data_IF_334622543011
#
_entry.id   IF_334622543011
#
_cell.length_a   1.000
_cell.length_b   1.000
_cell.length_c   1.000
_cell.angle_alpha   90.00
_cell.angle_beta   90.00
_cell.angle_gamma   90.00
#
_symmetry.space_group_name_H-M   'P 1'
#
loop_
_entity.id
_entity.type
_entity.pdbx_description
1 polymer ?
#
# COMPACT_ATOMS: atom_id res chain seq x y z
N UNK A 1 -15.77 65.99 49.49
CA UNK A 1 -15.67 65.77 48.23
C UNK A 1 -14.47 64.49 47.97
N UNK A 2 -14.51 63.25 47.42
CA UNK A 2 -13.39 62.69 47.24
C UNK A 2 -13.17 62.66 45.88
N UNK A 3 -12.63 62.75 45.20
CA UNK A 3 -12.16 62.51 43.90
C UNK A 3 -11.75 61.13 43.89
N UNK A 4 -12.37 60.12 42.44
CA UNK A 4 -11.78 58.86 42.55
C UNK A 4 -10.76 58.93 41.31
N UNK A 5 -9.68 58.42 41.46
CA UNK A 5 -8.63 58.21 40.34
C UNK A 5 -9.08 57.04 39.36
N UNK A 6 -9.47 56.57 38.56
CA UNK A 6 -9.63 55.53 37.32
C UNK A 6 -8.15 55.80 36.93
N UNK A 7 -7.73 54.43 37.45
CA UNK A 7 -6.31 53.73 36.77
C UNK A 7 -6.63 52.96 35.51
N UNK A 8 -6.35 53.35 34.61
CA UNK A 8 -6.72 52.34 33.24
C UNK A 8 -5.44 51.62 33.11
N UNK A 9 -5.59 50.28 33.25
CA UNK A 9 -4.74 49.41 32.85
C UNK A 9 -4.31 49.02 31.64
N UNK A 10 -3.14 49.54 30.86
CA UNK A 10 -3.30 49.03 29.22
C UNK A 10 -2.64 47.16 29.23
N UNK A 11 -3.60 46.26 28.40
CA UNK A 11 -3.13 45.18 28.32
C UNK A 11 -2.76 45.78 26.88
N UNK A 12 -1.43 44.96 26.77
CA UNK A 12 -0.66 44.86 25.69
C UNK A 12 -0.40 43.54 25.10
N UNK A 13 -1.33 43.20 23.94
CA UNK A 13 -1.38 42.45 23.38
C UNK A 13 -0.12 42.15 22.45
N UNK A 14 1.28 40.93 23.16
CA UNK A 14 1.88 40.98 22.25
C UNK A 14 1.52 40.04 20.99
N UNK A 15 1.12 40.06 19.67
CA UNK A 15 0.98 38.96 18.89
C UNK A 15 2.24 38.45 18.64
N UNK A 16 2.60 37.06 19.10
CA UNK A 16 3.45 36.08 18.51
C UNK A 16 3.83 35.69 17.17
N UNK A 17 4.58 36.45 16.39
CA UNK A 17 4.69 36.03 14.80
C UNK A 17 4.85 34.12 14.63
N UNK A 18 4.28 33.73 14.07
CA UNK A 18 4.28 32.03 13.82
C UNK A 18 5.45 32.20 13.26
N UNK A 19 6.27 31.23 13.95
CA UNK A 19 7.59 30.89 13.91
C UNK A 19 7.67 29.85 12.72
N UNK A 20 8.83 29.66 11.73
CA UNK A 20 8.60 29.35 10.39
C UNK A 20 9.16 27.55 10.99
N UNK A 21 8.11 27.07 10.80
CA UNK A 21 8.30 25.44 10.59
C UNK A 21 9.83 25.15 10.05
N UNK A 22 10.49 23.87 10.94
CA UNK A 22 11.62 23.86 10.65
C UNK A 22 12.06 23.20 9.36
N UNK A 23 13.08 23.50 8.41
CA UNK A 23 12.73 23.07 6.61
C UNK A 23 12.62 21.44 7.07
N UNK A 24 11.86 20.75 6.81
CA UNK A 24 11.85 19.50 6.11
C UNK A 24 13.29 18.72 5.83
N UNK A 25 13.68 17.58 6.08
CA UNK A 25 15.01 17.93 5.66
C UNK A 25 14.77 16.21 4.15
N UNK A 26 14.98 16.51 3.28
CA UNK A 26 14.73 16.25 2.19
C UNK A 26 14.88 14.33 2.45
N UNK A 27 14.62 14.09 1.49
CA UNK A 27 14.44 12.23 1.61
C UNK A 27 16.08 11.86 0.54
N UNK A 28 16.72 11.70 1.25
CA UNK A 28 18.02 10.45 0.43
C UNK A 28 17.90 9.59 -0.40
N UNK A 29 16.95 9.67 -1.49
CA UNK A 29 16.83 8.37 -2.22
C UNK A 29 18.02 7.73 -3.09
N UNK A 30 19.04 8.41 -3.02
CA UNK A 30 20.69 8.00 -3.60
C UNK A 30 20.91 6.58 -2.84
N UNK A 31 20.83 7.09 -1.04
CA UNK A 31 21.37 6.37 -0.51
C UNK A 31 20.50 4.82 -0.26
N UNK A 32 19.26 5.10 0.02
CA UNK A 32 18.29 3.71 -0.14
C UNK A 32 18.61 3.10 -1.36
N UNK A 33 18.68 3.85 -2.63
CA UNK A 33 18.82 3.06 -3.85
C UNK A 33 20.16 2.39 -3.97
N UNK A 34 21.16 3.28 -3.28
CA UNK A 34 22.88 1.85 -3.64
C UNK A 34 22.98 1.39 -2.07
N UNK A 35 21.99 1.43 -1.17
CA UNK A 35 22.03 0.42 -0.05
C UNK A 35 21.15 -0.90 -0.69
N UNK A 36 20.36 -0.51 -1.39
CA UNK A 36 19.27 -1.91 -1.42
C UNK A 36 19.60 -2.19 -3.07
N UNK A 37 20.44 -1.85 -3.76
CA UNK A 37 21.05 -2.14 -4.99
C UNK A 37 20.13 -2.07 -6.19
N UNK A 38 18.75 -1.23 -5.63
CA UNK A 38 17.92 -1.09 -6.73
C UNK A 38 17.44 0.23 -6.72
N UNK A 39 16.55 0.85 -7.97
CA UNK A 39 16.65 2.22 -7.86
C UNK A 39 14.64 1.81 -7.47
N UNK A 40 14.58 3.26 -7.01
CA UNK A 40 12.73 3.01 -6.25
C UNK A 40 11.72 4.23 -7.11
N UNK A 41 10.72 4.16 -7.03
CA UNK A 41 10.00 5.12 -7.99
C UNK A 41 9.66 6.39 -7.16
N UNK A 42 9.90 7.81 -7.21
CA UNK A 42 9.21 8.98 -6.81
C UNK A 42 7.86 8.89 -6.72
N UNK A 43 6.99 8.88 -5.58
CA UNK A 43 5.80 8.92 -5.87
C UNK A 43 4.80 10.06 -5.25
N UNK A 44 3.44 10.14 -5.21
CA UNK A 44 2.87 11.45 -5.17
C UNK A 44 2.98 11.62 -3.23
N UNK A 45 3.17 12.52 -2.59
CA UNK A 45 3.76 12.46 -1.03
C UNK A 45 4.63 12.52 -0.49
N UNK A 46 5.34 12.59 -1.45
CA UNK A 46 6.86 12.61 -0.92
C UNK A 46 7.82 11.54 -0.56
N UNK A 47 7.20 10.41 -1.45
CA UNK A 47 7.42 9.07 -0.85
C UNK A 47 7.93 8.50 -2.16
N UNK A 48 9.09 7.80 -1.65
CA UNK A 48 10.19 6.44 -2.50
C UNK A 48 10.21 5.46 -2.13
N UNK A 49 9.02 4.82 -3.29
CA UNK A 49 8.77 3.35 -3.00
C UNK A 49 9.54 2.55 -3.86
N UNK A 50 10.13 1.39 -3.48
CA UNK A 50 11.19 0.51 -3.74
C UNK A 50 10.29 -0.85 -3.69
N UNK A 51 10.41 -1.62 -5.10
CA UNK A 51 9.61 -2.77 -5.06
C UNK A 51 10.66 -4.04 -5.39
N UNK A 52 9.94 -5.01 -4.85
CA UNK A 52 10.51 -6.67 -4.16
C UNK A 52 9.15 -7.55 -5.04
N UNK A 53 9.00 -7.77 -6.08
CA UNK A 53 8.32 -9.00 -7.34
C UNK A 53 9.18 -10.06 -6.83
N UNK A 54 8.20 -11.26 -6.64
CA UNK A 54 8.63 -12.47 -6.01
C UNK A 54 8.23 -12.98 -7.49
N UNK A 55 9.17 -12.39 -8.36
CA UNK A 55 9.56 -13.25 -9.57
C UNK A 55 10.14 -14.73 -9.78
N UNK A 56 10.75 -14.97 -8.43
CA UNK A 56 11.28 -16.33 -8.57
C UNK A 56 9.92 -17.10 -8.03
N UNK A 57 8.86 -17.11 -7.67
CA UNK A 57 7.90 -17.86 -7.43
C UNK A 57 7.17 -18.11 -8.62
N UNK A 58 6.46 -19.55 -8.53
CA UNK A 58 5.30 -19.57 -9.38
C UNK A 58 4.33 -20.07 -8.98
N UNK A 59 3.30 -19.36 -8.03
CA UNK A 59 2.48 -19.60 -7.76
C UNK A 59 1.24 -19.59 -8.37
N UNK A 60 0.23 -20.40 -8.12
CA UNK A 60 -0.91 -20.98 -8.81
C UNK A 60 -1.81 -20.99 -8.01
N UNK A 61 -3.35 -20.27 -8.25
CA UNK A 61 -4.47 -20.88 -7.80
C UNK A 61 -5.47 -21.80 -9.56
N UNK A 62 -5.82 -22.97 -8.82
CA UNK A 62 -6.10 -23.72 -10.03
C UNK A 62 -5.52 -23.73 -10.92
N UNK A 63 -5.69 -23.40 -12.40
CA UNK A 63 -5.00 -23.76 -13.76
C UNK A 63 -4.26 -22.50 -13.64
N UNK A 64 -4.50 -21.36 -12.77
CA UNK A 64 -4.04 -20.08 -13.25
C UNK A 64 -2.36 -19.86 -12.64
N UNK A 65 -1.53 -19.46 -13.05
CA UNK A 65 0.24 -19.23 -12.88
C UNK A 65 -0.11 -17.79 -12.74
N UNK A 66 -0.22 -17.43 -11.51
CA UNK A 66 0.21 -15.73 -11.29
C UNK A 66 0.86 -14.91 -11.22
N UNK A 67 0.97 -14.11 -12.51
CA UNK A 67 2.07 -13.49 -13.00
C UNK A 67 2.62 -12.36 -11.62
N UNK A 68 3.78 -12.00 -10.74
CA UNK A 68 4.33 -11.26 -10.01
C UNK A 68 3.94 -10.25 -9.79
N UNK A 69 3.14 -9.22 -10.87
CA UNK A 69 2.63 -8.19 -10.42
C UNK A 69 0.89 -8.25 -10.30
N UNK A 70 0.51 -9.66 -10.22
CA UNK A 70 -1.54 -9.47 -9.87
C UNK A 70 -1.32 -9.47 -8.38
N UNK A 71 -0.32 -10.26 -7.76
CA UNK A 71 -0.27 -10.67 -5.85
C UNK A 71 0.75 -10.72 -5.68
N UNK A 72 1.82 -10.67 -6.05
CA UNK A 72 3.06 -11.26 -5.41
C UNK A 72 4.35 -10.06 -5.20
N UNK A 73 3.72 -8.66 -5.28
CA UNK A 73 3.97 -7.42 -5.56
C UNK A 73 4.83 -6.86 -4.36
N UNK A 74 6.04 -7.27 -3.60
CA UNK A 74 6.12 -6.85 -2.41
C UNK A 74 6.92 -5.68 -2.02
N UNK A 75 7.07 -4.38 -1.52
CA UNK A 75 7.29 -3.49 -1.39
C UNK A 75 8.38 -2.55 -0.08
N UNK A 76 8.95 -1.62 -0.55
CA UNK A 76 9.24 -0.39 1.01
C UNK A 76 9.26 0.84 0.13
N UNK A 77 8.27 1.75 0.89
CA UNK A 77 7.96 3.06 0.85
C UNK A 77 8.88 3.94 1.96
N UNK A 78 9.33 4.70 1.35
CA UNK A 78 10.29 5.83 2.45
C UNK A 78 9.39 7.42 2.35
N UNK A 79 9.23 7.87 3.37
CA UNK A 79 9.14 9.11 3.45
C UNK A 79 9.54 9.94 4.69
N UNK A 80 10.23 11.31 4.58
CA UNK A 80 10.80 12.13 5.17
C UNK A 80 10.17 12.46 6.03
N UNK A 81 10.00 12.84 7.63
CA UNK A 81 9.38 13.02 8.70
C UNK A 81 10.38 13.67 9.67
N UNK A 82 10.51 15.25 9.26
CA UNK A 82 11.41 15.94 10.24
C UNK A 82 12.74 15.28 10.37
N UNK A 83 13.46 15.34 11.19
CA UNK A 83 14.69 15.23 11.25
C UNK A 83 15.30 12.78 10.53
N UNK A 84 13.92 12.46 11.07
CA UNK A 84 14.29 11.50 10.36
C UNK A 84 13.44 10.65 9.10
N UNK A 85 13.49 9.42 9.20
CA UNK A 85 12.66 8.65 7.72
C UNK A 85 11.90 7.53 8.41
N UNK A 86 10.73 7.69 8.14
CA UNK A 86 9.01 6.35 8.19
C UNK A 86 9.60 5.90 6.75
N UNK A 87 9.88 4.35 7.52
CA UNK A 87 9.56 3.00 6.03
C UNK A 87 8.19 2.39 6.26
N UNK A 88 7.45 2.15 5.69
CA UNK A 88 6.95 0.72 5.70
C UNK A 88 6.72 0.29 4.63
N UNK A 89 6.21 -1.29 4.94
CA UNK A 89 6.29 -1.89 3.67
C UNK A 89 5.02 -3.16 3.53
N UNK A 90 5.21 -4.03 2.93
CA UNK A 90 4.44 -5.31 2.40
C UNK A 90 5.88 -6.60 1.79
N UNK A 91 6.00 -7.27 2.64
CA UNK A 91 7.21 -8.44 1.95
C UNK A 91 6.14 -10.04 1.69
N UNK A 92 5.96 -10.17 0.50
CA UNK A 92 5.67 -11.73 0.22
C UNK A 92 6.22 -12.95 0.33
N UNK A 93 6.16 -13.26 1.17
CA UNK A 93 7.08 -14.66 1.93
C UNK A 93 6.53 -16.12 1.98
N UNK A 94 7.55 -17.03 1.33
CA UNK A 94 6.91 -18.39 2.23
C UNK A 94 7.47 -18.31 3.16
N UNK A 95 6.90 -19.57 4.31
CA UNK A 95 6.14 -19.58 5.43
C UNK A 95 7.86 -19.92 5.85
N UNK A 96 8.25 -20.47 5.27
CA UNK A 96 10.14 -20.65 6.02
C UNK A 96 10.86 -19.85 6.18
N UNK A 97 10.25 -18.69 5.40
CA UNK A 97 10.78 -17.10 5.16
C UNK A 97 10.24 -16.18 5.83
N UNK A 98 8.71 -16.45 6.60
CA UNK A 98 8.72 -15.68 7.82
C UNK A 98 9.61 -15.32 9.26
N UNK A 99 9.48 -16.24 9.73
CA UNK A 99 10.31 -16.16 11.21
C UNK A 99 11.34 -15.60 10.78
N UNK A 100 13.11 -15.70 10.53
CA UNK A 100 14.24 -15.52 9.96
C UNK A 100 13.87 -14.32 9.78
N UNK A 101 13.02 -13.26 9.04
CA UNK A 101 12.90 -11.94 8.26
C UNK A 101 12.32 -11.48 9.20
N UNK A 102 11.06 -11.99 9.94
CA UNK A 102 10.85 -10.97 10.98
C UNK A 102 11.67 -10.68 12.33
N UNK A 103 12.42 -11.91 12.51
CA UNK A 103 13.31 -11.85 13.58
C UNK A 103 14.47 -10.91 13.41
N UNK A 104 14.89 -10.77 11.48
CA UNK A 104 15.84 -9.97 11.85
C UNK A 104 15.55 -8.11 11.44
N UNK A 105 13.85 -8.13 10.83
CA UNK A 105 13.58 -6.84 10.96
C UNK A 105 13.24 -6.01 12.51
N UNK A 106 12.54 -6.69 13.39
CA UNK A 106 12.60 -6.41 14.51
C UNK A 106 13.85 -6.01 15.69
N UNK A 107 14.52 -6.86 14.91
CA UNK A 107 16.30 -7.05 15.99
C UNK A 107 16.84 -5.53 15.54
N UNK A 108 16.78 -5.47 14.06
CA UNK A 108 16.59 -3.61 13.83
C UNK A 108 15.87 -2.74 13.97
N UNK A 109 14.49 -2.72 14.62
CA UNK A 109 13.79 -2.21 15.56
C UNK A 109 12.69 -1.09 14.51
N UNK A 110 12.62 -2.46 13.59
CA UNK A 110 10.89 -2.22 12.82
C UNK A 110 10.37 -2.64 13.52
N UNK A 111 8.71 -2.32 13.67
CA UNK A 111 7.56 -3.20 14.36
C UNK A 111 6.73 -3.79 12.90
N UNK A 112 6.68 -5.48 13.14
CA UNK A 112 5.79 -5.99 12.63
C UNK A 112 4.05 -5.63 12.95
N UNK A 113 3.59 -5.14 11.59
CA UNK A 113 2.30 -4.36 12.25
C UNK A 113 1.18 -5.44 11.95
N UNK A 114 1.36 -6.26 10.51
CA UNK A 114 0.57 -7.78 10.39
C UNK A 114 1.31 -8.75 9.43
N UNK A 115 0.74 -9.90 9.91
CA UNK A 115 1.26 -11.11 8.97
C UNK A 115 0.13 -12.01 8.91
N UNK A 116 -0.09 -11.87 7.68
CA UNK A 116 -1.57 -12.70 6.58
C UNK A 116 -1.48 -13.01 5.59
N UNK A 117 -2.54 -13.79 5.41
CA UNK A 117 -2.84 -14.11 2.94
C UNK A 117 -3.61 -13.09 2.91
N UNK A 118 -3.54 -12.83 1.38
CA UNK A 118 -4.50 -12.21 0.56
C UNK A 118 -5.41 -13.52 -0.39
N UNK A 119 -4.38 -14.55 -0.48
CA UNK A 119 -5.32 -15.27 -1.37
C UNK A 119 -6.01 -16.69 -0.44
N UNK A 120 -6.32 -17.52 -1.35
CA UNK A 120 -6.40 -18.93 -0.94
C UNK A 120 -6.61 -19.81 -1.70
N UNK A 121 -6.38 -21.29 -1.04
CA UNK A 121 -5.98 -22.08 -2.27
C UNK A 121 -4.91 -22.09 -3.01
N UNK A 122 -4.03 -21.32 -2.98
CA UNK A 122 -2.74 -20.97 -4.16
C UNK A 122 -1.74 -22.14 -3.01
N UNK A 123 -0.82 -22.51 -4.68
CA UNK A 123 0.46 -23.35 -4.14
C UNK A 123 1.42 -22.79 -4.94
N UNK A 124 3.10 -22.40 -4.40
CA UNK A 124 3.10 -22.55 -2.84
C UNK A 124 2.19 -21.53 -2.30
N UNK A 125 1.78 -21.70 -1.08
CA UNK A 125 0.99 -21.05 -0.41
C UNK A 125 1.89 -19.52 0.49
N UNK A 126 1.83 -17.91 0.56
CA UNK A 126 2.61 -17.31 0.58
C UNK A 126 2.00 -16.61 1.42
N UNK A 127 2.09 -15.84 2.55
CA UNK A 127 2.18 -14.65 3.49
C UNK A 127 2.73 -13.49 3.32
N UNK A 128 1.93 -12.34 3.75
CA UNK A 128 2.53 -11.05 3.60
C UNK A 128 2.42 -10.28 5.08
N UNK A 129 3.94 -10.14 4.98
CA UNK A 129 4.33 -9.67 6.50
C UNK A 129 4.72 -7.42 6.25
N UNK A 130 3.69 -6.92 7.16
CA UNK A 130 4.02 -5.68 6.75
C UNK A 130 4.71 -5.64 7.86
N UNK A 131 5.37 -4.36 7.85
CA UNK A 131 5.95 -3.30 8.96
C UNK A 131 5.98 -2.38 8.52
N UNK A 132 6.59 -1.18 9.96
CA UNK A 132 7.18 0.22 10.08
C UNK A 132 8.31 0.44 10.58
N UNK A 133 9.38 1.17 10.35
CA UNK A 133 10.56 1.68 11.39
C UNK A 133 10.68 3.50 11.08
N UNK A 134 11.21 3.75 11.89
CA UNK A 134 11.69 4.85 11.77
C UNK A 134 13.03 5.17 11.95
N UNK A 135 13.63 6.20 11.17
CA UNK A 135 15.35 5.80 11.51
C UNK A 135 16.25 6.72 10.34
N UNK A 136 17.61 6.92 10.61
CA UNK A 136 17.87 7.25 9.19
C UNK A 136 17.51 6.62 8.03
N UNK A 137 17.30 7.11 6.78
CA UNK A 137 17.22 6.20 5.31
C UNK A 137 17.75 5.33 5.22
N UNK A 138 19.08 5.40 5.39
CA UNK A 138 20.29 4.20 4.70
C UNK A 138 20.38 3.46 5.78
N UNK A 139 20.34 3.49 7.42
CA UNK A 139 20.09 2.67 8.37
C UNK A 139 19.12 1.63 8.02
N UNK A 140 17.09 2.05 7.73
CA UNK A 140 16.58 1.42 7.60
C UNK A 140 16.29 0.81 6.22
N UNK A 141 17.33 1.06 4.86
CA UNK A 141 17.26 0.50 3.88
C UNK A 141 18.41 -0.63 3.92
N UNK A 142 19.36 -0.38 5.10
CA UNK A 142 20.61 -1.70 5.57
C UNK A 142 19.54 -2.77 6.04
N UNK A 143 18.93 -2.49 6.47
CA UNK A 143 18.05 -3.41 7.88
C UNK A 143 16.92 -4.39 6.93
N UNK A 144 16.74 -3.57 6.11
CA UNK A 144 15.73 -4.52 5.18
C UNK A 144 16.13 -5.28 4.10
N UNK A 145 17.47 -4.46 3.60
CA UNK A 145 18.43 -5.69 3.27
C UNK A 145 18.73 -6.70 3.48
N UNK A 146 19.49 -6.68 4.41
CA UNK A 146 19.53 -7.71 5.58
C UNK A 146 18.46 -9.00 5.40
N UNK A 147 17.23 -8.05 5.99
CA UNK A 147 15.87 -9.15 6.41
C UNK A 147 15.46 -10.02 4.86
N UNK A 148 15.32 -9.02 3.73
CA UNK A 148 15.78 -9.61 2.14
C UNK A 148 16.21 -10.88 1.88
N UNK A 149 17.55 -10.60 2.19
CA UNK A 149 18.54 -11.45 2.35
C UNK A 149 18.20 -13.02 2.47
N UNK A 150 17.31 -12.85 3.77
CA UNK A 150 16.84 -14.30 4.77
C UNK A 150 15.93 -14.73 3.95
N UNK A 151 15.13 -14.19 2.75
CA UNK A 151 14.00 -15.23 2.07
C UNK A 151 14.78 -15.11 0.11
N UNK A 152 14.26 -15.62 -0.54
CA UNK A 152 14.54 -15.63 -1.84
C UNK A 152 14.35 -14.64 -3.05
N UNK A 153 13.77 -13.25 -2.01
CA UNK A 153 13.20 -12.49 -3.12
C UNK A 153 14.48 -11.80 -3.88
N UNK A 154 13.99 -11.49 -5.35
CA UNK A 154 15.08 -11.01 -5.86
C UNK A 154 15.41 -9.90 -5.94
N UNK A 155 16.98 -9.40 -5.68
CA UNK A 155 17.71 -8.32 -5.31
C UNK A 155 18.10 -7.73 -6.40
N UNK A 156 18.50 -6.56 -6.55
CA UNK A 156 20.05 -6.39 -8.07
C UNK A 156 18.64 -5.33 -8.73
N UNK A 157 19.18 -4.98 -9.78
CA UNK A 157 18.16 -3.95 -10.80
C UNK A 157 17.30 -4.14 -11.64
N UNK A 158 15.69 -4.18 -11.88
CA UNK A 158 15.28 -4.92 -12.33
C UNK A 158 14.76 -4.02 -13.47
N UNK A 159 14.38 -4.99 -14.83
CA UNK A 159 14.59 -4.54 -16.36
C UNK A 159 13.40 -3.34 -16.09
N UNK A 160 13.26 -2.76 -17.24
CA UNK A 160 11.90 -1.63 -17.56
C UNK A 160 10.54 -2.92 -17.55
N UNK A 161 9.60 -2.73 -17.12
CA UNK A 161 8.78 -3.23 -17.85
C UNK A 161 7.67 -3.02 -19.00
N UNK A 162 7.43 -3.84 -19.58
CA UNK A 162 6.52 -3.53 -20.61
C UNK A 162 5.33 -3.16 -20.13
N UNK A 163 5.00 -1.87 -20.85
CA UNK A 163 3.65 -0.87 -20.29
C UNK A 163 2.27 -1.26 -21.65
N UNK A 164 2.73 -2.16 -22.72
CA UNK A 164 1.80 -1.84 -23.20
C UNK A 164 0.18 -2.46 -22.34
N UNK A 165 -1.09 -2.11 -23.08
CA UNK A 165 -2.07 -2.20 -22.50
C UNK A 165 -2.52 -3.43 -22.62
N UNK A 166 -2.87 -4.58 -22.23
CA UNK A 166 -3.73 -5.59 -22.18
C UNK A 166 -4.95 -5.45 -22.81
N UNK A 167 -4.93 -6.82 -23.74
CA UNK A 167 -6.80 -6.73 -24.17
C UNK A 167 -8.30 -6.29 -23.79
N UNK A 168 -8.17 -6.76 -22.70
CA UNK A 168 -8.98 -6.57 -21.41
C UNK A 168 -9.46 -5.39 -20.94
N UNK A 169 -8.24 -4.17 -20.98
CA UNK A 169 -7.93 -2.82 -19.97
C UNK A 169 -8.85 -1.88 -20.28
N UNK A 170 -9.47 -1.78 -21.72
CA UNK A 170 -10.41 -0.66 -21.95
C UNK A 170 -11.66 -1.14 -21.25
N UNK A 171 -12.29 -2.51 -21.55
CA UNK A 171 -13.62 -2.71 -20.63
C UNK A 171 -14.06 -2.65 -19.33
N UNK A 172 -12.09 -3.11 -18.77
CA UNK A 172 -12.53 -2.47 -17.17
C UNK A 172 -12.11 -1.00 -17.06
N UNK A 173 -11.86 -0.45 -17.25
CA UNK A 173 -11.22 1.08 -17.16
C UNK A 173 -12.92 1.70 -17.33
N UNK A 174 -13.35 1.46 -18.59
CA UNK A 174 -14.42 2.01 -18.83
C UNK A 174 -15.86 1.90 -18.25
N UNK A 175 -15.68 0.53 -17.85
CA UNK A 175 -16.79 -0.53 -16.82
C UNK A 175 -16.58 0.40 -15.20
N UNK A 176 -15.23 0.37 -15.03
CA UNK A 176 -15.02 1.04 -13.55
C UNK A 176 -14.89 3.01 -13.66
N UNK A 177 -15.01 3.15 -14.60
CA UNK A 177 -15.15 4.91 -14.77
C UNK A 177 -13.63 5.40 -14.33
N UNK A 178 -12.86 4.36 -14.21
CA UNK A 178 -11.12 4.57 -13.31
C UNK A 178 -9.96 3.96 -14.38
N UNK A 179 -9.11 4.84 -14.90
CA UNK A 179 -8.34 5.08 -15.72
C UNK A 179 -7.02 4.18 -14.71
N UNK A 180 -6.04 2.97 -15.14
CA UNK A 180 -4.95 2.12 -14.64
C UNK A 180 -3.67 2.25 -15.38
N UNK A 181 -2.59 1.54 -14.41
CA UNK A 181 -1.25 1.52 -15.03
C UNK A 181 -1.03 0.28 -15.85
N UNK A 182 -0.28 -0.12 -17.14
CA UNK A 182 -0.17 -1.22 -17.51
C UNK A 182 1.62 -1.66 -16.59
N UNK A 183 1.87 -2.82 -16.26
CA UNK A 183 3.17 -3.41 -16.18
C UNK A 183 3.05 -4.73 -16.78
N UNK A 184 3.64 -5.30 -17.51
CA UNK A 184 4.30 -6.67 -17.92
C UNK A 184 2.74 -7.38 -17.89
N UNK A 185 1.89 -7.51 -18.56
CA UNK A 185 0.52 -7.68 -18.69
C UNK A 185 -0.45 -7.88 -17.36
N UNK A 186 0.01 -6.92 -16.75
CA UNK A 186 -0.69 -6.35 -15.51
C UNK A 186 -1.81 -5.22 -15.35
N UNK A 187 -2.79 -5.22 -15.66
CA UNK A 187 -3.21 -3.97 -15.37
C UNK A 187 -3.59 -3.30 -13.66
N UNK A 188 -3.31 -2.63 -13.39
CA UNK A 188 -3.34 -2.27 -11.76
C UNK A 188 -4.09 -0.61 -11.87
N UNK A 189 -5.19 -0.89 -11.16
CA UNK A 189 -6.15 0.26 -10.79
C UNK A 189 -5.79 0.92 -9.05
N UNK A 190 -5.88 2.34 -8.87
CA UNK A 190 -5.71 2.51 -7.58
C UNK A 190 -6.63 3.50 -7.65
N UNK A 191 -7.39 3.40 -6.56
CA UNK A 191 -8.79 4.24 -5.89
C UNK A 191 -8.10 4.89 -4.62
N UNK A 192 -8.01 5.88 -4.42
CA UNK A 192 -7.76 6.87 -3.13
C UNK A 192 -8.77 6.87 -2.31
N UNK A 193 -8.46 6.73 -0.83
CA UNK A 193 -9.36 7.45 -0.08
C UNK A 193 -9.93 8.58 0.32
N UNK A 194 -10.98 9.18 0.57
CA UNK A 194 -11.27 10.94 0.32
C UNK A 194 -10.89 11.15 1.60
N UNK A 195 -10.72 10.52 2.82
CA UNK A 195 -10.34 10.72 4.09
C UNK A 195 -8.84 10.89 4.48
N UNK A 196 -8.03 11.48 4.86
CA UNK A 196 -6.09 11.48 5.53
C UNK A 196 -6.18 10.50 6.31
N UNK A 197 -5.34 9.44 6.15
CA UNK A 197 -4.86 8.64 6.85
C UNK A 197 -3.75 8.55 8.23
N UNK A 198 -3.96 8.26 9.16
CA UNK A 198 -2.32 8.71 9.98
C UNK A 198 -2.07 7.06 10.75
N UNK A 199 -0.93 6.27 10.69
CA UNK A 199 -0.80 5.68 11.88
C UNK A 199 0.24 6.50 12.97
N UNK A 200 0.25 6.08 14.40
CA UNK A 200 0.72 6.25 15.33
C UNK A 200 1.54 8.17 15.16
N UNK A 201 0.40 8.77 14.85
CA UNK A 201 0.33 10.37 14.79
C UNK A 201 1.33 10.46 13.04
N UNK A 202 1.88 9.47 12.72
CA UNK A 202 2.89 9.97 11.32
C UNK A 202 1.70 10.13 10.11
N UNK A 203 1.64 10.97 9.81
CA UNK A 203 0.60 11.17 7.98
C UNK A 203 0.95 10.28 7.20
N UNK A 204 -0.14 9.22 6.74
CA UNK A 204 0.23 7.74 5.54
C UNK A 204 -0.03 9.02 3.96
N UNK A 205 1.16 9.24 3.17
CA UNK A 205 0.30 9.22 1.67
C UNK A 205 -0.24 7.72 0.96
N UNK A 206 -1.20 7.97 0.21
CA UNK A 206 -1.31 7.14 -0.05
C UNK A 206 -0.40 5.80 -1.03
N UNK A 207 0.53 6.29 -1.36
CA UNK A 207 1.82 5.37 -2.02
C UNK A 207 2.37 4.50 -0.88
N UNK A 208 1.37 4.61 0.73
CA UNK A 208 2.47 4.21 2.06
C UNK A 208 1.18 2.59 2.03
N UNK A 209 0.64 2.41 0.81
CA UNK A 209 -0.18 1.05 1.56
C UNK A 209 -1.56 1.41 1.71
N UNK A 210 -2.66 2.66 1.77
CA UNK A 210 -4.03 3.28 2.62
C UNK A 210 -4.33 3.32 1.05
N UNK A 211 -4.24 3.03 -0.36
CA UNK A 211 -5.04 2.96 -1.61
C UNK A 211 -5.60 2.01 -2.02
N UNK A 212 -6.99 1.78 -2.13
CA UNK A 212 -7.26 0.51 -2.88
C UNK A 212 -6.99 0.37 -3.45
N UNK A 213 -6.39 -1.24 -4.10
CA UNK A 213 -5.83 -1.05 -4.79
C UNK A 213 -6.42 -2.54 -5.88
N UNK A 214 -6.89 -2.17 -7.34
CA UNK A 214 -7.34 -3.73 -8.20
C UNK A 214 -6.38 -3.67 -9.37
N UNK A 215 -5.79 -5.50 -9.10
CA UNK A 215 -4.65 -5.86 -10.06
C UNK A 215 -5.88 -6.71 -11.07
N UNK A 216 -5.49 -7.01 -12.22
CA UNK A 216 -5.97 -7.53 -13.43
C UNK A 216 -4.75 -8.45 -14.16
N UNK A 217 -5.05 -9.78 -14.46
CA UNK A 217 -4.59 -10.43 -15.74
C UNK A 217 -5.18 -11.23 -16.73
N UNK A 218 -5.10 -11.52 -17.76
CA UNK A 218 -5.43 -12.40 -18.60
C UNK A 218 -5.29 -13.87 -18.26
N UNK A 219 -6.26 -14.57 -18.08
CA UNK A 219 -6.93 -15.89 -17.22
C UNK A 219 -7.08 -17.02 -19.08
N UNK A 220 -7.07 -16.11 -19.70
CA UNK A 220 -7.05 -16.86 -21.27
C UNK A 220 -9.10 -17.47 -21.71
N UNK A 221 -9.33 -17.45 -22.47
CA UNK A 221 -10.25 -17.88 -22.94
C UNK A 221 -11.27 -16.61 -22.40
N UNK A 222 -11.17 -15.51 -23.02
CA UNK A 222 -11.86 -14.27 -22.64
C UNK A 222 -12.27 -13.65 -21.51
N UNK A 223 -11.33 -14.28 -20.54
CA UNK A 223 -11.59 -14.25 -18.66
C UNK A 223 -10.26 -13.50 -18.43
N UNK A 224 -10.90 -12.78 -17.48
CA UNK A 224 -9.46 -11.87 -16.43
C UNK A 224 -9.28 -12.34 -14.96
N UNK A 225 -8.57 -12.63 -14.56
CA UNK A 225 -8.14 -12.96 -13.06
C UNK A 225 -7.86 -11.70 -12.53
N UNK A 226 -8.05 -11.37 -11.24
CA UNK A 226 -8.58 -10.34 -10.57
C UNK A 226 -8.38 -10.46 -9.31
N UNK A 227 -7.39 -9.68 -8.23
CA UNK A 227 -7.52 -9.89 -6.75
C UNK A 227 -6.77 -8.26 -6.48
N UNK A 228 -7.01 -7.71 -5.20
CA UNK A 228 -6.84 -6.67 -4.58
C UNK A 228 -7.14 -6.31 -3.33
N UNK A 229 -6.87 -5.22 -2.92
CA UNK A 229 -7.16 -4.10 -1.87
C UNK A 229 -8.15 -3.52 -1.59
N UNK A 230 -9.25 -4.02 -1.24
CA UNK A 230 -10.38 -2.71 -0.49
C UNK A 230 -9.85 -1.95 0.56
N UNK A 231 -9.61 -1.02 0.72
CA UNK A 231 -8.95 0.08 2.29
C UNK A 231 -10.66 0.31 2.76
N UNK A 232 -10.92 0.03 3.78
CA UNK A 232 -12.22 0.43 4.89
C UNK A 232 -12.58 0.64 6.06
N UNK A 233 -13.19 1.61 6.25
CA UNK A 233 -13.78 2.08 7.67
C UNK A 233 -14.61 0.77 7.98
N UNK A 234 -15.03 0.21 9.57
CA UNK A 234 -15.90 -0.60 10.09
C UNK A 234 -17.20 -0.44 8.89
N UNK A 235 -17.81 0.91 9.07
CA UNK A 235 -18.94 0.56 8.49
C UNK A 235 -19.18 0.47 7.14
N UNK A 236 -18.18 0.34 6.10
CA UNK A 236 -17.83 -0.14 4.88
C UNK A 236 -17.74 -1.72 4.34
N UNK A 237 -17.11 -1.83 5.92
CA UNK A 237 -16.63 -3.72 5.71
C UNK A 237 -17.96 -4.30 5.09
N UNK A 238 -19.03 -4.53 5.65
CA UNK A 238 -20.17 -5.65 5.44
C UNK A 238 -20.67 -5.39 4.05
N UNK A 239 -21.23 -3.67 3.52
CA UNK A 239 -21.38 -3.32 2.25
C UNK A 239 -20.67 -4.27 1.08
N UNK A 240 -19.41 -3.63 1.39
CA UNK A 240 -18.30 -4.17 0.25
C UNK A 240 -18.34 -5.72 0.13
N UNK A 241 -18.16 -6.61 1.37
CA UNK A 241 -18.52 -7.99 1.53
C UNK A 241 -19.53 -8.27 0.66
N UNK A 242 -20.69 -7.67 0.86
CA UNK A 242 -21.55 -8.25 0.25
C UNK A 242 -21.99 -7.96 -1.51
N UNK A 243 -21.19 -6.80 -1.73
CA UNK A 243 -21.40 -6.54 -3.05
C UNK A 243 -20.53 -7.76 -3.54
N UNK A 244 -19.01 -7.86 -3.52
CA UNK A 244 -18.23 -8.33 -3.76
C UNK A 244 -18.59 -10.09 -4.24
N UNK A 245 -19.83 -10.63 -3.13
CA UNK A 245 -20.16 -11.62 -3.04
C UNK A 245 -21.46 -11.86 -4.05
N UNK A 246 -22.01 -11.15 -3.63
CA UNK A 246 -23.55 -11.45 -5.15
C UNK A 246 -22.95 -10.98 -6.42
N UNK A 247 -21.98 -10.70 -6.45
CA UNK A 247 -20.97 -10.09 -7.95
C UNK A 247 -19.76 -11.84 -8.04
N UNK A 248 -19.96 -12.52 -7.12
CA UNK A 248 -19.23 -13.89 -7.70
C UNK A 248 -17.73 -13.83 -7.31
N UNK A 249 -17.08 -12.75 -6.84
CA UNK A 249 -16.08 -12.75 -5.86
C UNK A 249 -16.28 -13.47 -4.48
N UNK A 250 -14.69 -14.20 -4.25
CA UNK A 250 -14.44 -14.81 -3.56
C UNK A 250 -13.79 -13.68 -2.49
N UNK A 251 -14.37 -13.06 -1.15
CA UNK A 251 -13.47 -12.32 -0.22
C UNK A 251 -12.38 -13.47 0.33
N UNK A 252 -11.07 -13.23 0.51
CA UNK A 252 -10.24 -14.29 0.83
C UNK A 252 -9.58 -13.82 1.92
N UNK A 253 -9.43 -12.69 2.24
CA UNK A 253 -9.25 -12.28 3.55
C UNK A 253 -9.47 -10.64 3.75
N UNK A 254 -9.88 -10.43 5.69
CA UNK A 254 -10.16 -9.64 6.02
C UNK A 254 -9.80 -9.41 7.25
N UNK A 255 -9.14 -8.05 7.22
CA UNK A 255 -7.54 -7.84 8.44
C UNK A 255 -7.16 -6.48 8.37
N UNK A 256 -6.10 -5.98 9.42
CA UNK A 256 -5.60 -5.07 9.31
C UNK A 256 -4.00 -4.90 9.11
N UNK A 257 -3.74 -3.64 8.48
CA UNK A 257 -2.11 -3.65 7.69
C UNK A 257 -1.10 -2.68 8.78
N UNK A 258 -2.08 -1.95 9.76
CA UNK A 258 -1.65 -0.73 10.57
C UNK A 258 -1.45 -1.22 12.02
N UNK A 259 -0.81 -0.63 12.79
CA UNK A 259 -1.52 -0.08 14.62
C UNK A 259 -1.20 1.03 14.69
N UNK A 260 -2.75 1.17 15.18
CA UNK A 260 -3.27 2.48 15.77
C UNK A 260 -3.45 4.09 14.72
N UNK A 261 -3.72 2.85 13.28
CA UNK A 261 -3.89 4.14 12.33
C UNK A 261 -5.90 4.89 12.73
N UNK A 262 -5.49 6.42 12.14
CA UNK A 262 -6.72 6.58 12.07
C UNK A 262 -7.57 7.14 11.16
N UNK A 263 -8.12 7.44 10.33
CA UNK A 263 -9.62 6.04 10.86
C UNK A 263 -8.65 4.70 11.00
N UNK A 264 -9.96 4.01 11.90
CA UNK A 264 -9.08 2.74 11.94
C UNK A 264 -9.59 1.75 10.81
N UNK A 265 -8.38 0.99 10.03
CA UNK A 265 -9.09 0.56 8.67
C UNK A 265 -8.89 -0.77 8.86
N UNK A 266 -9.73 -1.37 7.65
CA UNK A 266 -9.64 -2.43 7.26
C UNK A 266 -9.30 -3.50 5.73
N UNK A 267 -8.81 -4.46 6.12
CA UNK A 267 -7.85 -4.23 4.55
C UNK A 267 -9.12 -5.80 3.68
N UNK A 268 -9.54 -5.61 2.82
CA UNK A 268 -10.33 -6.64 2.16
C UNK A 268 -9.92 -7.42 1.21
N UNK A 269 -9.57 -8.40 0.96
CA UNK A 269 -8.92 -9.06 -0.49
C UNK A 269 -10.18 -9.75 -0.94
N UNK A 270 -9.69 -10.08 -2.36
CA UNK A 270 -11.01 -10.62 -3.11
C UNK A 270 -10.38 -11.25 -3.68
N UNK A 271 -10.88 -12.56 -4.81
CA UNK A 271 -10.29 -13.09 -6.06
C UNK A 271 -11.54 -13.44 -7.18
N UNK A 272 -11.43 -13.08 -8.15
CA UNK A 272 -12.20 -13.64 -9.30
C UNK A 272 -11.49 -13.79 -10.58
N UNK A 273 -11.99 -15.26 -11.09
CA UNK A 273 -11.92 -14.96 -12.80
C UNK A 273 -12.96 -15.28 -13.88
N UNK A 274 -13.47 -13.66 -14.19
CA UNK A 274 -14.19 -14.06 -14.97
C UNK A 274 -14.52 -12.95 -16.26
N UNK A 275 -15.60 -12.88 -17.07
CA UNK A 275 -15.63 -11.87 -18.42
C UNK A 275 -15.33 -10.49 -17.50
N UNK A 276 -14.14 -9.59 -18.65
CA UNK A 276 -14.06 -8.13 -18.25
C UNK A 276 -15.32 -6.83 -18.07
N UNK A 277 -16.00 -7.16 -17.89
CA UNK A 277 -17.64 -6.48 -18.07
C UNK A 277 -18.40 -7.02 -16.62
N UNK A 278 -18.03 -8.14 -16.16
CA UNK A 278 -18.93 -8.76 -15.28
C UNK A 278 -17.79 -8.40 -13.98
N UNK A 279 -16.68 -8.62 -13.94
CA UNK A 279 -15.70 -7.85 -13.30
C UNK A 279 -15.64 -6.15 -12.83
N UNK A 280 -15.61 -5.72 -13.79
CA UNK A 280 -15.88 -3.87 -13.39
C UNK A 280 -17.28 -3.68 -13.22
N UNK A 281 -18.26 -4.19 -13.52
CA UNK A 281 -19.81 -4.05 -12.75
C UNK A 281 -20.27 -4.35 -10.88
N UNK A 282 -18.90 -5.57 -10.61
CA UNK A 282 -19.37 -6.29 -9.24
C UNK A 282 -18.22 -4.74 -8.45
N UNK A 283 -17.27 -4.45 -9.18
CA UNK A 283 -15.83 -3.88 -8.24
C UNK A 283 -16.11 -2.47 -8.41
N UNK A 284 -16.92 -2.11 -9.01
CA UNK A 284 -18.00 -0.55 -9.29
C UNK A 284 -18.48 -0.45 -8.28
N UNK A 285 -19.74 -1.66 -8.09
CA UNK A 285 -20.55 -1.96 -6.97
C UNK A 285 -20.08 -1.66 -5.76
N UNK A 286 -18.93 -2.62 -5.55
CA UNK A 286 -18.66 -2.74 -4.26
C UNK A 286 -17.77 -1.61 -3.75
N UNK A 287 -17.02 -0.55 -4.93
CA UNK A 287 -16.11 0.78 -4.57
C UNK A 287 -17.61 2.06 -4.22
N UNK A 288 -18.89 1.53 -4.83
CA UNK A 288 -19.88 2.93 -4.65
C UNK A 288 -20.07 2.79 -2.97
N UNK A 289 -19.96 1.53 -2.42
CA UNK A 289 -20.09 1.49 -0.77
C UNK A 289 -19.13 2.25 0.01
N UNK A 290 -17.83 2.97 -0.51
CA UNK A 290 -16.52 3.11 -0.19
C UNK A 290 -16.51 4.53 -0.29
N UNK A 291 -16.19 5.60 0.94
CA UNK A 291 -15.70 7.10 0.52
C UNK A 291 -14.43 7.15 -0.21
N UNK A 292 -14.66 6.89 -0.87
CA UNK A 292 -13.39 7.04 -2.26
C UNK A 292 -13.38 8.63 -2.99
N UNK A 293 -12.22 8.93 -3.30
CA UNK A 293 -12.44 10.26 -4.33
C UNK A 293 -13.14 9.45 -5.68
N UNK A 294 -14.33 10.63 -6.20
CA UNK A 294 -14.23 10.73 -7.45
C UNK A 294 -12.99 10.72 -8.26
N UNK A 295 -13.84 9.67 -9.86
CA UNK A 295 -13.07 9.48 -10.79
C UNK A 295 -12.36 10.56 -11.72
#
# INVERSE_FOLDING_TARGET
MRKAIVVCALVSFTVLAPQPSPAQTALNTADISAVLGRAGTAMPGDVYRVAFPRSDLHVRIGAITLAPGLALGGYAAFKAEGDTTLAVGDLVLLENEIQPVMERLEGAGFQITALHNHLRSETPHVMYLHFMGAGSAAGLATALLEALKLSKTPLGSMKAPNTAMPWFAGAIQDGLGRQGKASNGILSISVPRAEPVTMQGYAIPLAMGVAIVMNFEDAGSGRVATTGDFVLVALEVAPVEQSLRTHGFDVTALHHHMLGDEPRLYYMHFWSVQPPSLIAAGLKDALSHVNATAP
#
